data_IF_679252897289
#
_entry.id   IF_679252897289
#
_cell.length_a   1.000
_cell.length_b   1.000
_cell.length_c   1.000
_cell.angle_alpha   90.00
_cell.angle_beta   90.00
_cell.angle_gamma   90.00
#
_symmetry.space_group_name_H-M   'P 1'
#
loop_
_entity.id
_entity.type
_entity.pdbx_description
1 polymer ?
#
# COMPACT_ATOMS: atom_id res chain seq x y z
N UNK A 1 7.35 24.32 -4.21
CA UNK A 1 7.17 23.58 -5.73
C UNK A 1 7.83 22.17 -5.78
N UNK A 2 8.98 22.00 -5.85
CA UNK A 2 9.82 20.38 -5.74
C UNK A 2 9.10 19.69 -4.81
N UNK A 3 9.47 20.33 -3.51
CA UNK A 3 8.74 19.23 -2.38
C UNK A 3 7.42 18.96 -2.49
N UNK A 4 6.51 19.82 -2.79
CA UNK A 4 5.34 19.30 -3.37
C UNK A 4 4.84 18.39 -3.98
N UNK A 5 5.95 18.54 -5.61
CA UNK A 5 5.90 17.45 -6.38
C UNK A 5 6.46 16.07 -6.48
N UNK A 6 7.10 15.77 -5.25
CA UNK A 6 7.79 14.75 -4.67
C UNK A 6 6.98 14.14 -4.12
N UNK A 7 6.30 14.59 -3.12
CA UNK A 7 5.15 14.17 -1.78
C UNK A 7 4.22 13.64 -3.29
N UNK A 8 3.29 14.39 -4.09
CA UNK A 8 2.20 13.66 -4.54
C UNK A 8 2.66 12.71 -5.79
N UNK A 9 3.92 12.78 -6.52
CA UNK A 9 4.57 11.81 -6.89
C UNK A 9 4.47 10.18 -6.62
N UNK A 10 5.21 10.81 -4.73
CA UNK A 10 5.26 9.75 -4.11
C UNK A 10 3.91 8.73 -3.58
N UNK A 11 2.94 9.78 -3.72
CA UNK A 11 1.44 9.07 -3.03
C UNK A 11 0.80 8.45 -4.30
N UNK A 12 1.21 8.86 -5.65
CA UNK A 12 0.69 8.25 -6.21
C UNK A 12 1.23 6.95 -6.66
N UNK A 13 2.76 6.94 -6.30
CA UNK A 13 3.47 5.80 -6.49
C UNK A 13 2.93 4.85 -5.27
N UNK A 14 2.45 5.02 -4.51
CA UNK A 14 2.03 4.12 -3.39
C UNK A 14 0.50 3.51 -4.16
N UNK A 15 -0.49 4.42 -4.38
CA UNK A 15 -1.48 3.80 -4.95
C UNK A 15 -1.05 2.92 -6.32
N UNK A 16 -0.32 2.99 -6.83
CA UNK A 16 0.53 1.87 -7.89
C UNK A 16 1.00 0.72 -7.53
N UNK A 17 1.68 0.70 -6.12
CA UNK A 17 2.07 -0.19 -5.59
C UNK A 17 0.98 -1.10 -4.58
N UNK A 18 -0.08 -0.39 -4.38
CA UNK A 18 -1.17 -1.32 -3.92
C UNK A 18 -2.17 -1.90 -4.99
N UNK A 19 -2.40 -1.48 -6.25
CA UNK A 19 -2.82 -2.15 -7.90
C UNK A 19 -1.73 -2.83 -8.16
N UNK A 20 -0.66 -2.69 -7.91
CA UNK A 20 0.27 -4.25 -8.57
C UNK A 20 0.23 -4.94 -6.83
N UNK A 21 -0.02 -4.67 -6.35
CA UNK A 21 -0.17 -6.06 -5.14
C UNK A 21 -0.90 -6.76 -5.36
N UNK A 22 -2.22 -5.83 -5.50
CA UNK A 22 -3.79 -6.83 -6.14
C UNK A 22 -3.35 -7.49 -7.06
N UNK A 23 -2.88 -7.31 -8.37
CA UNK A 23 -2.53 -8.09 -9.32
C UNK A 23 -1.78 -9.58 -8.51
N UNK A 24 -0.76 -8.96 -8.37
CA UNK A 24 0.26 -10.20 -7.53
C UNK A 24 -0.39 -11.49 -6.43
N UNK A 25 -1.52 -10.40 -5.47
CA UNK A 25 -2.56 -11.01 -5.08
C UNK A 25 -3.65 -12.18 -5.37
N UNK A 26 -4.26 -11.70 -6.77
CA UNK A 26 -4.94 -12.57 -7.44
C UNK A 26 -3.99 -13.83 -8.27
N UNK A 27 -2.54 -13.55 -8.57
CA UNK A 27 -1.95 -14.50 -8.92
C UNK A 27 -1.53 -15.75 -8.27
N UNK A 28 -1.32 -15.33 -6.87
CA UNK A 28 -0.75 -15.86 -6.07
C UNK A 28 -2.42 -16.67 -5.22
N UNK A 29 -3.71 -16.19 -5.58
CA UNK A 29 -4.59 -16.67 -5.23
C UNK A 29 -4.98 -17.98 -6.14
N UNK A 30 -5.01 -17.52 -7.75
CA UNK A 30 -4.93 -18.54 -8.52
C UNK A 30 -4.36 -19.40 -8.39
N UNK A 31 -3.28 -19.82 -7.94
CA UNK A 31 -2.03 -20.73 -8.04
C UNK A 31 -2.08 -21.73 -6.35
N UNK A 32 -2.91 -20.36 -5.43
CA UNK A 32 -2.75 -21.21 -4.10
C UNK A 32 -4.49 -20.54 -3.07
N UNK A 33 -5.22 -21.95 -4.04
CA UNK A 33 -6.46 -20.95 -3.41
C UNK A 33 -7.11 -21.50 -2.21
N UNK A 34 -6.09 -22.71 -1.79
CA UNK A 34 -5.96 -22.38 0.06
C UNK A 34 -6.07 -21.24 0.89
N UNK A 35 -5.23 -20.02 0.42
CA UNK A 35 -4.45 -18.72 0.59
C UNK A 35 -5.42 -17.95 0.66
N UNK A 36 -6.92 -18.59 -0.27
CA UNK A 36 -7.88 -17.14 -0.57
C UNK A 36 -9.05 -17.28 -0.17
N UNK A 37 -9.37 -18.16 1.38
CA UNK A 37 -10.68 -18.27 1.54
C UNK A 37 -10.77 -17.48 2.28
N UNK A 38 -11.78 -16.38 1.66
CA UNK A 38 -11.94 -15.42 2.22
C UNK A 38 -13.53 -15.48 3.44
N UNK A 39 -12.81 -15.78 4.35
CA UNK A 39 -13.70 -15.74 5.92
C UNK A 39 -14.67 -14.44 6.01
N UNK A 40 -15.64 -14.89 5.69
CA UNK A 40 -17.10 -13.72 5.59
C UNK A 40 -17.78 -12.92 4.12
N UNK A 41 -18.61 -12.37 4.36
CA UNK A 41 -18.87 -11.69 3.36
C UNK A 41 -18.36 -9.57 4.10
N UNK A 42 -17.49 -9.45 2.70
CA UNK A 42 -16.59 -8.12 2.61
C UNK A 42 -17.72 -7.19 1.98
N UNK A 43 -18.72 -7.34 1.39
CA UNK A 43 -19.64 -6.21 0.58
C UNK A 43 -19.68 -5.18 1.39
N UNK A 44 -19.22 -3.87 0.69
CA UNK A 44 -19.34 -2.49 1.50
C UNK A 44 -21.17 -2.37 1.20
N UNK A 45 -21.93 -2.24 2.64
CA UNK A 45 -23.27 -2.36 2.45
C UNK A 45 -24.41 -3.10 2.39
N UNK A 46 -23.47 -4.48 2.12
CA UNK A 46 -24.55 -5.45 2.19
C UNK A 46 -24.30 -6.64 3.38
N UNK A 47 -23.38 -6.15 4.13
CA UNK A 47 -23.16 -6.80 5.78
C UNK A 47 -22.46 -6.07 6.38
N UNK A 48 -23.29 -6.25 7.70
CA UNK A 48 -22.89 -5.21 8.94
C UNK A 48 -21.09 -5.62 9.18
N UNK A 49 -20.60 -4.44 8.30
CA UNK A 49 -19.20 -4.69 8.81
C UNK A 49 -19.41 -3.51 10.40
N UNK A 50 -18.49 -3.85 11.06
CA UNK A 50 -17.82 -3.08 12.10
C UNK A 50 -17.30 -2.01 11.74
N UNK A 51 -17.33 -0.77 12.63
CA UNK A 51 -16.48 0.57 12.73
C UNK A 51 -15.14 -0.04 12.40
N UNK A 52 -14.33 -1.19 12.61
CA UNK A 52 -12.90 -1.22 12.66
C UNK A 52 -12.49 -1.76 10.99
N UNK A 53 -13.64 -2.79 10.66
CA UNK A 53 -13.67 -4.03 9.43
C UNK A 53 -13.60 -2.22 8.25
N UNK A 54 -14.29 -0.78 8.58
CA UNK A 54 -14.53 -0.44 7.58
C UNK A 54 -13.06 0.87 7.62
N UNK A 55 -12.32 0.77 8.84
CA UNK A 55 -11.39 1.32 8.90
C UNK A 55 -10.24 0.70 8.41
N UNK A 56 -10.08 -0.55 8.65
CA UNK A 56 -9.09 -1.09 7.43
C UNK A 56 -8.59 -0.84 6.75
N UNK A 57 -10.53 -1.25 6.12
CA UNK A 57 -10.20 -1.10 4.32
C UNK A 57 -9.54 0.07 3.86
N UNK A 58 -10.08 1.61 4.59
CA UNK A 58 -9.67 3.07 3.86
C UNK A 58 -8.34 3.22 4.12
N UNK A 59 -7.47 2.24 5.57
CA UNK A 59 -6.22 1.85 5.75
C UNK A 59 -5.34 1.20 4.77
N UNK A 60 -5.46 0.34 4.02
CA UNK A 60 -4.99 -0.51 3.22
C UNK A 60 -5.34 -0.10 1.55
N UNK A 61 -6.49 1.04 1.87
CA UNK A 61 -6.70 1.93 0.44
C UNK A 61 -5.76 3.07 0.50
N UNK A 62 -5.73 3.46 1.08
CA UNK A 62 -5.25 4.92 1.29
C UNK A 62 -4.01 5.07 2.48
N UNK A 63 -3.36 4.10 2.68
CA UNK A 63 -2.41 4.45 3.59
C UNK A 63 -1.32 4.16 2.73
N UNK A 64 -1.36 2.70 1.78
CA UNK A 64 0.06 3.57 1.16
C UNK A 64 0.51 4.58 0.37
N UNK A 65 -0.62 5.20 -0.27
CA UNK A 65 -0.45 6.62 -0.74
C UNK A 65 -0.40 7.80 0.53
N UNK A 66 -0.63 8.05 2.09
CA UNK A 66 -0.46 8.99 2.49
C UNK A 66 1.21 8.20 3.48
N UNK A 67 1.28 7.20 3.36
CA UNK A 67 2.62 6.64 4.28
C UNK A 67 3.68 7.33 3.11
N UNK A 68 3.65 6.97 1.71
CA UNK A 68 5.05 6.90 0.71
C UNK A 68 4.83 8.77 0.28
N UNK A 69 3.77 9.48 0.39
CA UNK A 69 3.67 10.94 0.24
C UNK A 69 4.58 11.33 1.64
N UNK A 70 4.09 10.95 2.97
CA UNK A 70 4.48 11.79 4.30
C UNK A 70 6.38 11.61 4.19
N UNK A 71 6.74 9.80 3.63
CA UNK A 71 8.00 9.79 3.79
C UNK A 71 8.81 10.70 2.76
N UNK A 72 8.58 11.11 1.56
CA UNK A 72 8.29 11.99 0.70
C UNK A 72 9.07 13.35 0.91
N UNK A 73 7.87 14.10 1.83
CA UNK A 73 7.67 14.94 2.47
C UNK A 73 8.82 15.58 3.55
N UNK A 74 9.17 14.27 4.65
CA UNK A 74 10.16 14.55 5.20
C UNK A 74 11.66 14.45 4.86
N UNK A 75 11.36 13.31 3.77
CA UNK A 75 12.94 13.41 3.14
C UNK A 75 13.55 14.57 2.06
N UNK A 76 12.21 15.07 2.06
CA UNK A 76 13.11 16.27 0.69
C UNK A 76 13.33 17.86 1.75
N UNK A 77 13.36 17.42 2.74
CA UNK A 77 14.34 17.97 3.88
C UNK A 77 16.32 17.63 3.55
N UNK A 78 16.18 16.54 3.77
CA UNK A 78 17.80 16.58 3.45
C UNK A 78 18.48 16.36 2.36
N UNK A 79 18.29 17.67 1.31
CA UNK A 79 18.75 17.19 -0.14
C UNK A 79 18.66 16.45 -0.78
N UNK A 80 18.27 15.04 -0.53
CA UNK A 80 18.89 14.00 -1.29
C UNK A 80 19.06 13.47 -2.41
N UNK A 81 20.15 12.98 -2.71
CA UNK A 81 20.56 12.44 -4.62
C UNK A 81 19.54 11.20 -5.17
N UNK A 82 19.42 11.74 -6.19
CA UNK A 82 18.67 11.28 -7.21
C UNK A 82 19.08 9.47 -6.61
N UNK A 83 20.32 8.59 -6.44
CA UNK A 83 19.97 7.49 -6.03
C UNK A 83 19.68 7.21 -4.68
N UNK A 84 19.45 8.04 -3.52
CA UNK A 84 18.56 8.58 -2.61
C UNK A 84 17.28 8.38 -2.58
N UNK A 85 16.87 8.80 -3.60
CA UNK A 85 15.32 8.72 -3.92
C UNK A 85 14.81 7.43 -3.94
N UNK A 86 15.52 6.40 -5.17
CA UNK A 86 15.55 5.26 -5.80
C UNK A 86 15.43 4.23 -4.83
N UNK A 87 16.22 4.37 -3.80
CA UNK A 87 16.60 3.60 -2.47
C UNK A 87 14.78 3.97 -1.86
N UNK A 88 14.63 5.55 -0.93
CA UNK A 88 13.80 5.08 -0.43
C UNK A 88 11.91 4.89 -0.95
N UNK A 89 12.30 4.46 -2.48
CA UNK A 89 10.90 4.35 -3.28
C UNK A 89 11.14 2.99 -2.87
N UNK A 90 12.28 2.21 -3.10
CA UNK A 90 12.59 0.54 -3.05
C UNK A 90 12.03 0.01 -2.08
N UNK A 91 12.56 0.23 -0.76
CA UNK A 91 12.45 0.27 0.58
C UNK A 91 10.85 0.18 1.19
N UNK A 92 10.61 1.69 0.34
CA UNK A 92 8.71 1.36 0.99
C UNK A 92 7.86 0.43 0.25
N UNK A 93 8.08 0.38 -1.14
CA UNK A 93 7.68 -0.37 -1.75
C UNK A 93 8.20 -1.82 -1.14
N UNK A 94 8.66 -2.40 -0.91
CA UNK A 94 9.55 -3.63 -0.16
C UNK A 94 8.48 -3.82 0.71
N UNK A 95 8.92 -2.62 1.97
CA UNK A 95 8.20 -2.45 3.11
C UNK A 95 6.70 -3.12 3.13
N UNK A 96 6.12 -2.35 2.47
CA UNK A 96 4.40 -2.05 2.40
C UNK A 96 4.20 -3.54 1.36
N UNK A 97 4.84 -4.19 0.42
CA UNK A 97 4.58 -5.33 -0.14
C UNK A 97 5.07 -6.81 1.18
N UNK A 98 5.85 -6.31 1.52
CA UNK A 98 6.28 -7.41 3.00
C UNK A 98 5.25 -7.10 4.32
N UNK A 99 4.62 -5.93 4.24
CA UNK A 99 3.62 -6.12 5.29
C UNK A 99 2.03 -6.96 4.53
N UNK A 100 2.18 -6.47 3.28
CA UNK A 100 0.60 -6.90 2.86
C UNK A 100 0.72 -9.05 2.65
N UNK A 101 1.79 -9.47 2.54
CA UNK A 101 2.45 -10.38 1.97
C UNK A 101 1.90 -11.48 3.78
N UNK A 102 2.64 -10.61 5.10
CA UNK A 102 2.34 -11.31 6.04
C UNK A 102 0.77 -11.21 6.69
N UNK A 103 -0.05 -10.32 6.24
CA UNK A 103 -1.28 -10.38 6.47
C UNK A 103 -2.04 -11.06 6.13
N UNK A 104 -1.88 -11.38 4.49
CA UNK A 104 -2.48 -12.75 3.89
C UNK A 104 -1.48 -14.03 4.80
N UNK A 105 -0.86 -14.09 5.17
CA UNK A 105 -0.14 -15.41 5.60
C UNK A 105 -0.67 -15.70 7.01
N UNK A 106 -1.10 -14.61 7.79
CA UNK A 106 -1.82 -15.11 9.02
C UNK A 106 -3.33 -14.99 9.73
#
# INVERSE_FOLDING_TARGET
MRRVAATVVFAMLGFVSLWLWMGVDEGICARFPQLCIRYGCKEIGECPMSFWDEFIFFSVVFGPAIAFGIAAAVFSKLRPSWHSWLLLLFGLVTVHWVVMLVDRLV
#
